data_IF_053737974640
#
_entry.id   IF_053737974640
#
_cell.length_a   1.000
_cell.length_b   1.000
_cell.length_c   1.000
_cell.angle_alpha   90.00
_cell.angle_beta   90.00
_cell.angle_gamma   90.00
#
_symmetry.space_group_name_H-M   'P 1'
#
loop_
_entity.id
_entity.type
_entity.pdbx_description
1 polymer ?
#
# COMPACT_ATOMS: atom_id res chain seq x y z
N UNK A 1 -4.14 25.48 -32.55
CA UNK A 1 -3.30 24.70 -31.26
C UNK A 1 -4.09 24.35 -30.04
N UNK A 2 -3.95 23.16 -30.26
CA UNK A 2 -4.48 22.28 -29.35
C UNK A 2 -3.39 22.49 -27.98
N UNK A 3 -4.24 23.19 -26.94
CA UNK A 3 -3.99 23.60 -25.33
C UNK A 3 -3.55 22.47 -24.89
N UNK A 4 -2.56 21.51 -25.28
CA UNK A 4 -1.83 20.40 -24.82
C UNK A 4 -1.87 20.67 -22.91
N UNK A 5 -1.18 21.85 -22.47
CA UNK A 5 -0.97 21.86 -20.76
C UNK A 5 -2.58 21.72 -20.42
N UNK A 6 -3.76 22.46 -20.89
CA UNK A 6 -5.13 22.27 -20.19
C UNK A 6 -5.50 21.20 -20.76
N UNK A 7 -5.69 20.43 -21.64
CA UNK A 7 -6.28 19.30 -21.93
C UNK A 7 -5.74 17.49 -21.00
N UNK A 8 -4.31 18.11 -20.67
CA UNK A 8 -3.39 17.68 -19.60
C UNK A 8 -4.05 17.56 -18.31
N UNK A 9 -4.12 18.84 -18.23
CA UNK A 9 -4.98 19.31 -16.44
C UNK A 9 -6.12 18.49 -15.98
N UNK A 10 -6.81 18.71 -17.36
CA UNK A 10 -8.43 18.23 -16.96
C UNK A 10 -8.58 16.37 -17.01
N UNK A 11 -7.47 16.39 -17.65
CA UNK A 11 -7.46 14.38 -17.54
C UNK A 11 -7.13 14.23 -16.03
N UNK A 12 -5.92 15.03 -15.48
CA UNK A 12 -5.43 14.55 -14.17
C UNK A 12 -6.78 14.79 -13.16
N UNK A 13 -7.24 16.13 -13.21
CA UNK A 13 -8.57 16.46 -12.95
C UNK A 13 -9.70 14.90 -12.14
N UNK A 14 -10.03 14.86 -13.31
CA UNK A 14 -10.99 14.00 -13.82
C UNK A 14 -10.36 12.65 -12.91
N UNK A 15 -9.24 12.34 -13.39
CA UNK A 15 -8.63 11.11 -12.77
C UNK A 15 -8.34 11.02 -11.53
N UNK A 16 -8.28 11.88 -10.40
CA UNK A 16 -7.99 12.25 -9.28
C UNK A 16 -8.88 12.22 -8.66
N UNK A 17 -10.11 12.90 -9.45
CA UNK A 17 -11.46 13.05 -8.92
C UNK A 17 -12.10 11.64 -8.82
N UNK A 18 -11.56 10.63 -9.58
CA UNK A 18 -12.21 9.44 -9.30
C UNK A 18 -11.82 8.73 -8.79
N UNK A 19 -10.21 8.85 -8.59
CA UNK A 19 -9.43 8.31 -7.44
C UNK A 19 -9.83 8.61 -5.99
N UNK A 20 -10.29 9.53 -5.56
CA UNK A 20 -10.93 10.25 -4.55
C UNK A 20 -12.28 9.76 -4.39
N UNK A 21 -13.17 9.49 -4.93
CA UNK A 21 -14.12 9.20 -5.28
C UNK A 21 -15.21 8.04 -4.70
N UNK A 22 -13.62 7.21 -4.96
CA UNK A 22 -13.80 5.45 -4.84
C UNK A 22 -12.60 4.90 -3.62
N UNK A 23 -12.08 6.16 -2.78
CA UNK A 23 -11.68 6.06 -1.49
C UNK A 23 -9.99 5.62 -1.70
N UNK A 24 -9.89 5.51 -3.05
CA UNK A 24 -8.18 4.97 -3.54
C UNK A 24 -7.37 5.59 -3.03
N UNK A 25 -7.13 6.98 -3.10
CA UNK A 25 -6.35 7.75 -2.84
C UNK A 25 -6.48 7.55 -1.38
N UNK A 26 -6.92 7.11 -0.59
CA UNK A 26 -7.47 7.20 1.12
C UNK A 26 -6.96 5.60 1.56
N UNK A 27 -7.23 4.56 0.53
CA UNK A 27 -6.94 3.57 0.86
C UNK A 27 -5.15 3.36 0.99
N UNK A 28 -4.91 3.87 -0.03
CA UNK A 28 -3.04 4.05 -0.38
C UNK A 28 -2.29 4.28 0.58
N UNK A 29 -2.96 5.55 0.87
CA UNK A 29 -1.94 6.71 1.84
C UNK A 29 -1.93 5.94 3.12
N UNK A 30 -2.93 5.21 3.65
CA UNK A 30 -3.16 4.23 4.44
C UNK A 30 -2.45 3.18 4.94
N UNK A 31 -1.94 2.40 3.46
CA UNK A 31 -1.06 1.11 3.13
C UNK A 31 0.53 1.81 3.50
N UNK A 32 0.88 2.71 3.23
CA UNK A 32 2.20 3.24 3.03
C UNK A 32 2.11 3.82 4.51
N UNK A 33 1.43 4.55 5.35
CA UNK A 33 0.95 4.45 6.90
C UNK A 33 1.55 4.01 7.28
N UNK A 34 0.49 2.66 7.23
CA UNK A 34 0.80 1.23 8.28
C UNK A 34 2.07 0.49 7.96
N UNK A 35 2.32 0.51 6.87
CA UNK A 35 3.98 -0.46 6.09
C UNK A 35 5.00 0.65 7.30
N UNK A 36 4.99 1.85 7.12
CA UNK A 36 5.95 2.90 7.85
C UNK A 36 6.10 2.46 9.30
N UNK A 37 4.86 2.60 10.05
CA UNK A 37 4.62 1.94 11.34
C UNK A 37 5.18 1.18 11.77
N UNK A 38 4.54 0.04 11.23
CA UNK A 38 5.18 -1.40 11.13
C UNK A 38 6.92 -1.94 11.00
N UNK A 39 7.32 -1.06 10.25
CA UNK A 39 8.78 -1.10 9.95
C UNK A 39 9.32 -0.20 11.11
N UNK A 40 9.11 0.38 11.40
CA UNK A 40 9.58 1.09 13.20
C UNK A 40 9.45 -0.17 13.96
N UNK A 41 8.52 -0.54 14.15
CA UNK A 41 7.79 -1.75 15.27
C UNK A 41 9.07 -2.84 15.16
N UNK A 42 9.37 -3.00 13.80
CA UNK A 42 10.16 -4.28 14.14
C UNK A 42 11.78 -3.74 14.12
N UNK A 43 11.99 -2.47 13.84
CA UNK A 43 13.03 -1.77 13.94
C UNK A 43 13.28 -2.02 15.51
N UNK A 44 12.72 -1.20 16.08
CA UNK A 44 12.42 -0.87 18.17
C UNK A 44 12.51 -2.49 18.23
N UNK A 45 11.76 -3.47 18.02
CA UNK A 45 11.94 -4.84 18.09
C UNK A 45 13.16 -5.26 18.75
N UNK A 46 14.13 -5.06 17.00
CA UNK A 46 15.30 -5.58 16.78
C UNK A 46 16.40 -4.79 18.14
N UNK A 47 15.87 -3.99 18.65
CA UNK A 47 17.13 -2.81 19.19
C UNK A 47 16.62 -2.95 20.73
N UNK A 48 15.20 -3.57 21.00
CA UNK A 48 15.14 -3.83 22.41
C UNK A 48 15.03 -5.14 22.67
N UNK A 49 14.90 -5.87 21.51
CA UNK A 49 14.69 -7.84 21.83
C UNK A 49 13.40 -7.88 22.54
N UNK A 50 12.54 -7.14 22.46
CA UNK A 50 10.96 -7.06 23.20
C UNK A 50 9.84 -7.97 22.48
N UNK A 51 9.65 -8.97 22.91
CA UNK A 51 9.05 -10.03 22.10
C UNK A 51 7.54 -9.38 22.08
N UNK A 52 7.06 -8.60 23.17
CA UNK A 52 5.89 -8.22 22.35
C UNK A 52 5.37 -7.05 21.44
N UNK A 53 6.93 -6.38 20.83
CA UNK A 53 6.92 -5.60 20.11
C UNK A 53 6.96 -6.63 18.72
N UNK A 54 7.43 -7.52 18.69
CA UNK A 54 7.41 -8.51 17.51
C UNK A 54 6.23 -8.87 17.31
N UNK A 55 5.09 -9.59 18.17
CA UNK A 55 3.69 -9.69 18.03
C UNK A 55 3.03 -8.99 17.44
N UNK A 56 3.19 -7.46 17.98
CA UNK A 56 2.51 -6.04 17.50
C UNK A 56 2.71 -6.24 16.08
N UNK A 57 4.76 -5.88 15.70
CA UNK A 57 4.69 -5.59 14.05
C UNK A 57 4.55 -7.08 13.17
N UNK A 58 4.30 -8.33 13.33
CA UNK A 58 3.36 -9.34 12.63
C UNK A 58 2.10 -9.70 12.53
N UNK A 59 1.44 -8.92 13.90
CA UNK A 59 0.03 -9.18 13.33
C UNK A 59 -0.31 -7.80 12.62
N UNK A 60 0.44 -6.70 12.66
CA UNK A 60 0.39 -5.25 11.72
C UNK A 60 1.08 -5.56 10.35
N UNK A 61 1.87 -6.65 10.18
CA UNK A 61 2.17 -6.97 8.65
C UNK A 61 0.99 -7.66 8.21
N UNK A 62 0.64 -8.80 8.72
CA UNK A 62 -0.66 -9.23 8.36
C UNK A 62 -2.05 -8.76 7.71
N UNK A 63 -2.32 -7.53 9.26
CA UNK A 63 -3.86 -7.04 8.69
C UNK A 63 -3.32 -6.20 7.01
N UNK A 64 -2.24 -5.44 7.29
CA UNK A 64 -1.65 -4.76 6.00
C UNK A 64 -1.86 -5.07 4.82
N UNK A 65 -1.19 -6.62 4.36
CA UNK A 65 -1.41 -7.29 3.38
C UNK A 65 -2.88 -7.79 3.12
N UNK A 66 -3.83 -7.90 4.45
CA UNK A 66 -5.31 -8.16 3.95
C UNK A 66 -5.78 -7.18 3.72
N UNK A 67 -5.53 -5.86 4.20
CA UNK A 67 -6.20 -4.41 3.51
C UNK A 67 -5.56 -4.35 2.42
N UNK A 68 -4.33 -4.26 2.23
CA UNK A 68 -4.04 -4.02 0.99
C UNK A 68 -4.51 -5.08 -0.45
N UNK A 69 -4.53 -6.26 -0.46
CA UNK A 69 -5.54 -7.29 -0.83
C UNK A 69 -6.88 -6.49 -1.38
N UNK A 70 -7.86 -6.69 -0.27
CA UNK A 70 -9.20 -6.20 0.01
C UNK A 70 -8.93 -4.23 -1.27
N UNK A 71 -7.79 -3.89 -0.68
CA UNK A 71 -7.60 -2.45 -1.78
C UNK A 71 -7.73 -2.63 -3.11
N UNK A 72 -7.00 -3.58 -3.61
CA UNK A 72 -6.66 -3.92 -4.66
C UNK A 72 -7.92 -4.97 -5.52
N UNK A 73 -8.52 -5.35 -5.06
CA UNK A 73 -9.07 -6.59 -5.48
C UNK A 73 -10.79 -5.12 -5.92
N UNK A 74 -10.69 -4.38 -4.78
CA UNK A 74 -12.14 -3.16 -4.76
C UNK A 74 -11.62 -2.46 -6.12
N UNK A 75 -10.26 -1.89 -6.16
CA UNK A 75 -10.17 -1.14 -7.50
C UNK A 75 -10.07 -1.85 -8.45
N UNK A 76 -9.80 -3.18 -8.79
CA UNK A 76 -9.95 -3.88 -10.13
C UNK A 76 -11.23 -4.03 -10.17
N UNK A 77 -11.90 -4.38 -9.37
CA UNK A 77 -13.24 -4.34 -9.78
C UNK A 77 -13.91 -3.09 -10.35
N UNK A 78 -13.68 -1.80 -9.92
CA UNK A 78 -14.52 -0.47 -10.15
C UNK A 78 -13.71 -0.30 -11.74
N UNK A 79 -12.72 -1.08 -12.13
CA UNK A 79 -11.97 -0.76 -13.57
C UNK A 79 -12.33 -1.90 -14.55
N UNK A 80 -13.04 -2.86 -13.92
CA UNK A 80 -13.88 -3.90 -14.87
C UNK A 80 -15.07 -3.79 -14.73
N UNK A 81 -15.80 -3.84 -16.03
CA UNK A 81 -16.88 -3.07 -16.45
C UNK A 81 -17.67 -4.15 -15.95
N UNK A 82 -18.96 -3.61 -14.71
CA UNK A 82 -19.63 -4.92 -14.59
C UNK A 82 -20.38 -6.38 -14.68
N UNK A 83 -20.48 -6.50 -16.03
CA UNK A 83 -20.90 -7.26 -16.80
C UNK A 83 -19.95 -8.19 -16.63
N UNK A 84 -18.55 -8.20 -16.61
CA UNK A 84 -17.39 -9.15 -16.62
C UNK A 84 -17.58 -9.76 -15.51
N UNK A 85 -17.36 -11.06 -15.32
CA UNK A 85 -16.80 -11.99 -14.17
C UNK A 85 -15.99 -11.51 -13.73
N UNK A 86 -15.30 -11.08 -12.59
CA UNK A 86 -14.38 -11.32 -11.42
C UNK A 86 -13.41 -12.54 -11.78
N UNK A 87 -12.79 -12.87 -12.26
CA UNK A 87 -12.16 -14.22 -12.79
C UNK A 87 -11.09 -14.77 -11.45
N UNK A 88 -11.24 -16.12 -11.25
CA UNK A 88 -10.25 -16.38 -10.14
C UNK A 88 -8.22 -15.93 -10.76
N UNK A 89 -8.04 -15.71 -11.99
CA UNK A 89 -7.04 -15.28 -11.73
C UNK A 89 -6.74 -13.69 -11.65
N UNK A 90 -7.70 -13.32 -12.11
CA UNK A 90 -7.65 -11.39 -11.25
C UNK A 90 -7.50 -11.87 -9.75
N UNK A 91 -8.21 -12.82 -9.36
CA UNK A 91 -8.28 -12.98 -7.18
C UNK A 91 -6.92 -13.24 -7.27
N UNK A 92 -6.16 -13.95 -8.34
CA UNK A 92 -4.77 -14.45 -8.02
C UNK A 92 -3.46 -13.59 -7.45
N UNK A 93 -4.31 -12.77 -9.07
CA UNK A 93 -2.86 -10.96 -9.40
C UNK A 93 -3.15 -10.64 -8.01
N UNK A 94 -4.64 -10.10 -7.91
CA UNK A 94 -4.58 -9.23 -7.01
C UNK A 94 -4.07 -9.39 -5.01
N UNK A 95 -3.50 -11.10 -4.89
CA UNK A 95 -3.72 -11.71 -3.71
C UNK A 95 -1.85 -11.36 -4.02
N UNK A 96 -1.62 -11.50 -4.99
CA UNK A 96 0.43 -11.69 -5.21
C UNK A 96 0.50 -9.81 -4.90
N UNK A 97 -0.25 -9.18 -5.77
CA UNK A 97 0.11 -8.11 -5.46
C UNK A 97 -0.42 -7.24 -3.60
N UNK A 98 -1.16 -7.38 -3.66
CA UNK A 98 -1.11 -7.24 -2.15
C UNK A 98 -0.45 -7.85 -0.90
N UNK A 99 -0.36 -8.92 -1.18
CA UNK A 99 0.33 -9.72 0.30
C UNK A 99 1.97 -9.30 -0.58
N UNK A 100 2.48 -9.37 -1.55
CA UNK A 100 3.84 -9.07 -1.79
C UNK A 100 4.31 -7.52 -1.62
N UNK A 101 3.55 -6.61 -2.58
CA UNK A 101 4.12 -5.26 -2.68
C UNK A 101 4.48 -4.94 -1.42
N UNK A 102 3.36 -4.96 -0.28
CA UNK A 102 3.25 -4.22 1.03
C UNK A 102 4.87 -5.26 2.06
N UNK A 103 4.67 -6.46 1.84
CA UNK A 103 5.79 -6.90 2.46
C UNK A 103 6.83 -6.78 1.89
N UNK A 104 7.12 -6.10 0.77
CA UNK A 104 8.76 -5.53 0.59
C UNK A 104 8.82 -4.49 0.46
N UNK A 105 7.74 -3.55 0.21
CA UNK A 105 7.64 -2.18 1.10
C UNK A 105 8.02 -1.90 2.98
N UNK A 106 7.91 -2.90 3.14
CA UNK A 106 8.00 -3.40 4.89
C UNK A 106 9.72 -3.82 4.86
N UNK A 107 10.07 -4.56 4.40
CA UNK A 107 11.57 -4.79 4.15
C UNK A 107 12.55 -3.51 3.55
N UNK A 108 12.09 -3.10 2.99
CA UNK A 108 13.00 -1.93 2.20
C UNK A 108 12.93 -0.77 3.80
N UNK A 109 11.37 -0.53 4.09
CA UNK A 109 11.52 0.39 5.09
C UNK A 109 12.26 0.41 6.22
N UNK A 110 12.55 -0.80 6.96
CA UNK A 110 13.16 -1.27 8.24
C UNK A 110 14.72 -0.94 7.49
N UNK A 111 15.29 -1.05 6.12
CA UNK A 111 16.53 -0.99 5.96
C UNK A 111 16.53 0.52 6.20
N UNK A 112 15.47 1.25 5.55
CA UNK A 112 16.04 2.50 5.32
C UNK A 112 16.31 3.47 6.87
N UNK A 113 15.22 3.18 7.61
CA UNK A 113 15.12 3.63 8.90
C UNK A 113 16.34 3.17 10.02
N UNK A 114 17.16 1.77 9.27
CA UNK A 114 18.48 1.41 10.12
C UNK A 114 19.62 2.41 9.37
N UNK A 115 19.65 3.01 8.17
CA UNK A 115 20.34 3.42 7.56
C UNK A 115 20.83 5.05 8.21
N UNK A 116 18.89 5.58 8.53
CA UNK A 116 19.21 6.83 9.03
C UNK A 116 19.15 6.70 10.69
N UNK A 117 19.18 5.63 11.45
CA UNK A 117 19.51 5.72 12.69
C UNK A 117 20.72 5.24 12.93
N UNK A 118 21.54 4.61 12.12
CA UNK A 118 22.96 4.63 11.72
C UNK A 118 23.99 5.89 11.22
N UNK A 119 23.36 6.19 10.39
CA UNK A 119 23.75 7.94 10.25
C UNK A 119 23.93 8.85 11.20
N UNK A 120 23.00 8.56 12.39
CA UNK A 120 22.55 9.90 13.49
C UNK A 120 23.28 9.76 14.86
N UNK A 121 24.32 8.35 14.51
CA UNK A 121 25.16 7.82 15.89
C UNK A 121 26.85 8.52 15.43
#
# INVERSE_FOLDING_TARGET
MIDFPNVLFSHFEKFTGWLYKHDLIKNWFNIISWVALTSVIFVLHEKSKSGPLFVVAVISAILIIFYSFHSIVHAIQLCVDENKKFTWFLMLVSFILGGLVPVFIILYMIEVIRLALSAGT
#
